data_IF_157088544697
#
_entry.id   IF_157088544697
#
_cell.length_a   1.000
_cell.length_b   1.000
_cell.length_c   1.000
_cell.angle_alpha   90.00
_cell.angle_beta   90.00
_cell.angle_gamma   90.00
#
_symmetry.space_group_name_H-M   'P 1'
#
loop_
_entity.id
_entity.type
_entity.pdbx_description
1 polymer ?
#
# COMPACT_ATOMS: atom_id res chain seq x y z
N UNK A 1 21.13 13.31 18.33
CA UNK A 1 19.65 12.87 17.88
C UNK A 1 19.43 12.31 17.09
N UNK A 2 18.86 11.12 15.91
CA UNK A 2 18.20 11.30 14.88
C UNK A 2 16.84 11.92 14.53
N UNK A 3 16.92 13.03 13.69
CA UNK A 3 15.76 13.40 13.20
C UNK A 3 15.19 12.76 12.20
N UNK A 4 13.77 12.08 12.71
CA UNK A 4 12.85 11.39 11.54
C UNK A 4 11.98 12.26 10.76
N UNK A 5 11.64 12.40 9.03
CA UNK A 5 11.11 13.32 8.65
C UNK A 5 9.36 12.47 8.06
N UNK A 6 10.00 11.16 7.61
CA UNK A 6 8.99 10.15 7.52
C UNK A 6 9.11 8.71 7.77
N UNK A 7 8.83 7.80 7.99
CA UNK A 7 8.41 6.15 7.88
C UNK A 7 7.78 5.54 7.77
N UNK A 8 7.86 4.72 6.55
CA UNK A 8 7.03 4.00 5.92
C UNK A 8 7.43 2.56 5.28
N UNK A 9 6.56 1.53 5.32
CA UNK A 9 7.04 0.52 4.71
C UNK A 9 7.55 0.22 3.36
N UNK A 10 8.44 -0.52 2.93
CA UNK A 10 8.94 -0.90 1.32
C UNK A 10 8.13 -2.31 1.21
N UNK A 11 7.43 -2.58 0.18
CA UNK A 11 7.17 -4.02 -0.13
C UNK A 11 7.72 -4.65 -1.38
N UNK A 12 7.65 -6.02 -1.88
CA UNK A 12 8.14 -6.63 -3.24
C UNK A 12 7.00 -6.37 -3.59
N UNK A 13 6.51 -6.30 -5.15
CA UNK A 13 5.52 -7.11 -5.79
C UNK A 13 5.72 -7.02 -7.64
N UNK A 14 5.46 -8.11 -7.80
CA UNK A 14 5.40 -8.13 -9.44
C UNK A 14 4.78 -7.54 -10.45
N UNK A 15 4.07 -6.49 -9.80
CA UNK A 15 3.54 -5.47 -11.03
C UNK A 15 3.32 -4.20 -10.61
N UNK A 16 3.71 -3.14 -10.47
CA UNK A 16 3.75 -2.03 -10.10
C UNK A 16 2.73 -0.91 -10.28
N UNK A 17 2.50 -1.14 -11.80
CA UNK A 17 1.84 -0.67 -12.27
C UNK A 17 -0.11 -0.51 -11.82
N UNK A 18 -0.31 -2.20 -11.31
CA UNK A 18 -1.63 -2.64 -11.05
C UNK A 18 -1.36 -1.84 -9.69
N UNK A 19 -0.25 -2.34 -9.00
CA UNK A 19 -0.01 -1.73 -7.10
C UNK A 19 -0.36 0.24 -7.32
N UNK A 20 0.50 0.58 -8.48
CA UNK A 20 -0.13 2.00 -8.77
C UNK A 20 -1.89 2.24 -8.49
N UNK A 21 -2.32 1.81 -9.89
CA UNK A 21 -3.80 2.02 -10.42
C UNK A 21 -4.56 1.63 -9.15
N UNK A 22 -4.36 0.98 -8.46
CA UNK A 22 -5.49 0.62 -7.18
C UNK A 22 -5.17 1.39 -5.99
N UNK A 23 -3.85 1.85 -5.44
CA UNK A 23 -3.89 2.78 -4.29
C UNK A 23 -4.17 3.77 -4.94
N UNK A 24 -4.35 5.03 -6.42
CA UNK A 24 -4.45 5.99 -6.98
C UNK A 24 -6.14 6.08 -6.83
N UNK A 25 -6.76 4.69 -7.29
CA UNK A 25 -8.16 4.92 -7.83
C UNK A 25 -8.80 4.75 -6.68
N UNK A 26 -8.53 3.68 -5.55
CA UNK A 26 -9.30 3.82 -4.32
C UNK A 26 -9.12 4.18 -3.30
N UNK A 27 -7.79 4.89 -2.82
CA UNK A 27 -7.65 4.99 -1.56
C UNK A 27 -7.28 6.77 -1.95
N UNK A 28 -7.13 7.42 -3.14
CA UNK A 28 -6.56 8.27 -3.80
C UNK A 28 -5.37 8.91 -3.17
N UNK A 29 -4.39 7.90 -3.08
CA UNK A 29 -2.79 7.96 -3.11
C UNK A 29 -2.36 8.90 -4.41
N UNK A 30 -1.00 9.25 -4.13
CA UNK A 30 -0.57 9.98 -5.90
C UNK A 30 0.85 8.89 -5.79
N UNK A 31 1.33 8.72 -6.98
CA UNK A 31 2.85 8.17 -6.80
C UNK A 31 3.82 9.56 -7.04
N UNK A 32 4.36 9.52 -6.21
CA UNK A 32 5.28 10.73 -6.06
C UNK A 32 6.74 10.15 -6.87
N UNK A 33 7.02 9.11 -6.95
CA UNK A 33 8.45 8.68 -8.05
C UNK A 33 7.31 7.07 -8.18
N UNK A 34 7.58 6.93 -10.05
CA UNK A 34 6.90 5.80 -10.22
C UNK A 34 7.92 5.39 -11.65
N UNK A 35 8.80 4.17 -11.08
CA UNK A 35 9.27 3.52 -12.77
C UNK A 35 8.83 1.69 -12.27
N UNK A 36 8.11 1.37 -13.84
CA UNK A 36 7.71 0.13 -13.53
C UNK A 36 8.70 -0.86 -13.61
N UNK A 37 9.71 -0.87 -13.82
CA UNK A 37 10.71 -1.83 -13.59
C UNK A 37 11.75 -2.10 -12.47
N UNK A 38 11.15 -1.02 -11.67
CA UNK A 38 12.16 -0.51 -10.12
C UNK A 38 11.39 0.01 -9.05
N UNK A 39 11.17 1.10 -8.72
CA UNK A 39 10.33 1.51 -7.65
C UNK A 39 9.29 2.28 -7.65
N UNK A 40 8.07 2.08 -6.97
CA UNK A 40 6.65 2.73 -6.87
C UNK A 40 6.77 3.42 -5.06
N UNK A 41 6.59 4.71 -5.43
CA UNK A 41 6.41 5.33 -3.47
C UNK A 41 5.25 6.21 -3.91
N UNK A 42 4.56 5.60 -2.88
CA UNK A 42 2.93 6.51 -3.03
C UNK A 42 2.77 7.15 -1.60
N UNK A 43 1.96 8.24 -1.70
CA UNK A 43 1.88 9.24 -0.50
C UNK A 43 0.43 10.23 -1.11
N UNK A 44 -0.43 9.74 0.25
CA UNK A 44 -1.58 10.69 0.45
C UNK A 44 -1.04 11.62 0.84
N UNK A 45 -2.02 12.62 -0.17
CA UNK A 45 -1.36 14.02 0.08
C UNK A 45 -2.18 14.78 0.94
N UNK A 46 -3.59 13.83 1.49
CA UNK A 46 -4.26 14.88 2.63
C UNK A 46 -3.68 14.07 4.01
N UNK A 47 -2.88 12.89 4.32
CA UNK A 47 -2.86 12.57 5.57
C UNK A 47 -1.14 12.30 5.56
N UNK A 48 0.02 12.50 4.43
CA UNK A 48 1.15 12.31 4.51
C UNK A 48 1.62 10.43 4.77
N UNK A 49 0.51 9.76 5.08
CA UNK A 49 0.90 8.12 4.57
C UNK A 49 1.72 7.82 3.21
N UNK A 50 2.70 7.18 3.57
CA UNK A 50 3.27 6.31 2.45
C UNK A 50 3.80 5.08 2.81
N UNK A 51 3.82 4.37 1.16
CA UNK A 51 4.01 2.98 1.09
C UNK A 51 4.95 3.29 -0.11
N UNK A 52 5.93 2.53 0.08
CA UNK A 52 6.99 2.32 -1.15
C UNK A 52 6.67 0.41 -1.64
N UNK A 53 7.30 0.25 -2.87
CA UNK A 53 7.00 -0.67 -3.79
C UNK A 53 8.19 -1.34 -4.58
N UNK A 54 8.62 -2.42 -4.48
CA UNK A 54 9.83 -2.57 -5.64
C UNK A 54 9.44 -3.75 -5.87
N UNK A 55 10.17 -3.56 -7.65
CA UNK A 55 10.61 -4.40 -8.66
C UNK A 55 11.31 -5.91 -8.18
N UNK A 56 10.61 -7.06 -8.49
CA UNK A 56 11.41 -8.31 -7.91
C UNK A 56 12.87 -8.45 -8.78
N UNK A 57 14.05 -9.04 -8.24
CA UNK A 57 15.41 -9.03 -8.93
C UNK A 57 15.82 -8.27 -9.45
N UNK A 58 15.09 -6.64 -8.89
CA UNK A 58 16.43 -5.86 -9.59
C UNK A 58 18.05 -5.85 -9.08
N UNK A 59 18.94 -5.03 -10.19
CA UNK A 59 20.32 -5.67 -9.77
C UNK A 59 20.70 -4.87 -9.08
N UNK A 60 19.91 -3.57 -8.66
CA UNK A 60 20.52 -2.98 -7.72
C UNK A 60 19.95 -3.51 -6.05
N UNK A 61 19.27 -4.33 -6.19
CA UNK A 61 18.93 -5.00 -4.54
C UNK A 61 19.37 -5.79 -4.22
N UNK A 62 20.07 -5.85 -2.88
CA UNK A 62 20.16 -7.28 -2.13
C UNK A 62 19.26 -8.61 -2.16
N UNK A 63 20.30 -9.28 -2.39
CA UNK A 63 19.47 -10.54 -2.65
C UNK A 63 18.22 -10.70 -1.62
N UNK A 64 18.22 -10.61 -0.18
CA UNK A 64 17.18 -10.72 0.77
C UNK A 64 15.70 -9.92 0.43
N UNK A 65 16.02 -8.64 -0.24
CA UNK A 65 15.20 -7.79 -0.79
C UNK A 65 14.52 -8.28 -2.09
N UNK A 66 14.70 -9.10 -2.40
CA UNK A 66 14.16 -9.46 -4.20
C UNK A 66 12.80 -10.45 -3.83
N UNK A 67 12.64 -10.85 -2.78
CA UNK A 67 11.52 -12.15 -2.55
C UNK A 67 10.18 -11.22 -2.82
N UNK A 68 9.21 -11.58 -3.34
CA UNK A 68 8.16 -11.07 -3.54
C UNK A 68 7.40 -10.97 -2.12
N UNK A 69 6.73 -9.86 -1.97
CA UNK A 69 5.86 -9.70 -0.85
C UNK A 69 5.11 -11.32 -0.12
N UNK A 70 5.21 -11.47 1.17
CA UNK A 70 3.81 -12.92 1.39
C UNK A 70 2.84 -12.25 1.25
N UNK A 71 1.86 -13.36 0.82
CA UNK A 71 0.28 -13.06 0.35
C UNK A 71 -0.25 -13.25 1.71
N UNK A 72 0.06 -14.24 2.38
CA UNK A 72 -0.13 -14.69 3.65
C UNK A 72 0.63 -14.34 5.36
N UNK A 73 0.02 -13.53 5.64
CA UNK A 73 -0.58 -12.78 7.57
C UNK A 73 0.35 -11.33 7.30
N UNK A 74 0.03 -10.77 6.42
CA UNK A 74 0.74 -9.44 5.79
C UNK A 74 -0.85 -8.66 5.99
N UNK A 75 -0.43 -7.33 6.60
CA UNK A 75 -2.11 -6.44 6.63
C UNK A 75 -1.34 -5.08 6.60
N UNK A 76 -1.90 -3.95 6.06
CA UNK A 76 -2.03 -2.43 6.10
C UNK A 76 -2.88 -2.29 6.63
N UNK A 77 -2.53 -1.51 7.36
CA UNK A 77 -4.00 -1.11 8.28
C UNK A 77 -4.23 0.33 7.78
N UNK A 78 -5.02 1.15 7.54
CA UNK A 78 -5.61 2.37 7.19
C UNK A 78 -6.54 2.80 8.27
N UNK A 79 -6.04 3.66 8.60
CA UNK A 79 -7.33 3.99 9.84
C UNK A 79 -7.95 5.14 9.30
N UNK A 80 -9.11 5.40 9.13
CA UNK A 80 -10.54 6.24 8.57
C UNK A 80 -11.20 6.67 9.68
N UNK A 81 -12.14 7.90 9.61
CA UNK A 81 -12.89 8.51 10.61
C UNK A 81 -13.89 7.69 10.49
N UNK A 82 -14.48 7.20 9.11
CA UNK A 82 -15.60 6.37 8.95
C UNK A 82 -15.57 5.13 8.38
N UNK A 83 -15.34 4.48 9.29
CA UNK A 83 -15.28 2.34 8.38
C UNK A 83 -16.75 2.14 7.80
N UNK A 84 -17.48 2.62 8.49
CA UNK A 84 -18.79 2.18 7.40
C UNK A 84 -18.73 2.76 6.46
N UNK A 85 -18.37 4.04 6.02
CA UNK A 85 -18.65 4.86 4.84
C UNK A 85 -17.30 4.02 4.21
N UNK A 86 -16.22 3.95 4.50
CA UNK A 86 -15.69 3.45 3.47
C UNK A 86 -15.51 1.48 2.74
N UNK A 87 -16.35 1.26 4.21
CA UNK A 87 -17.02 -0.25 3.54
C UNK A 87 -18.02 0.08 2.59
N UNK A 88 -18.97 0.87 2.75
CA UNK A 88 -19.96 1.30 1.99
C UNK A 88 -19.75 1.29 0.41
N UNK A 89 -17.92 2.29 0.23
CA UNK A 89 -17.65 2.54 -0.98
C UNK A 89 -16.69 1.77 -1.46
N UNK A 90 -16.20 0.86 -0.83
CA UNK A 90 -15.86 -0.63 -1.04
C UNK A 90 -16.48 -1.90 -1.78
N UNK A 91 -17.59 -1.57 -1.24
CA UNK A 91 -18.88 -2.28 -2.05
C UNK A 91 -19.12 -2.11 -3.71
N UNK A 92 -19.43 -0.32 -3.51
CA UNK A 92 -19.62 -0.08 -4.37
C UNK A 92 -18.60 0.08 -5.72
N UNK A 93 -17.37 -0.12 -5.45
CA UNK A 93 -16.31 -0.54 -6.33
C UNK A 93 -15.98 -2.26 -6.54
N UNK A 94 -17.14 -2.97 -5.99
CA UNK A 94 -16.65 -4.53 -6.24
C UNK A 94 -14.97 -4.76 -6.14
N UNK A 95 -14.84 -4.39 -4.64
CA UNK A 95 -13.64 -4.59 -4.24
C UNK A 95 -13.39 -6.37 -3.48
N UNK A 96 -12.71 -6.69 -3.20
CA UNK A 96 -12.77 -8.27 -2.69
C UNK A 96 -13.11 -7.90 -1.07
N UNK A 97 -13.79 -8.34 -0.51
CA UNK A 97 -14.17 -8.85 0.95
C UNK A 97 -13.60 -9.53 1.31
N UNK A 98 -12.48 -9.28 1.83
CA UNK A 98 -12.25 -10.86 3.09
C UNK A 98 -13.02 -10.71 4.31
N UNK A 99 -13.32 -10.08 4.84
CA UNK A 99 -14.34 -10.36 6.16
C UNK A 99 -15.37 -8.79 5.90
N UNK A 100 -16.76 -9.20 6.57
CA UNK A 100 -17.53 -8.30 7.16
C UNK A 100 -16.82 -7.14 7.83
N UNK A 101 -17.44 -6.35 7.42
CA UNK A 101 -17.18 -4.76 8.80
C UNK A 101 -17.69 -5.62 10.15
N UNK A 102 -17.38 -5.03 11.20
CA UNK A 102 -17.66 -5.78 12.39
C UNK A 102 -17.17 -4.93 13.60
N UNK A 103 -17.79 -4.51 14.50
CA UNK A 103 -16.96 -4.01 16.06
C UNK A 103 -16.33 -4.94 16.73
N UNK A 104 -15.45 -4.69 16.89
CA UNK A 104 -14.17 -5.92 17.64
C UNK A 104 -14.33 -5.08 19.38
N UNK A 105 -13.73 -5.73 20.32
CA UNK A 105 -13.86 -5.53 21.60
C UNK A 105 -12.45 -5.46 21.82
N UNK A 106 -12.40 -4.22 22.25
CA UNK A 106 -10.67 -3.51 22.55
C UNK A 106 -10.08 -3.65 24.01
#
# INVERSE_FOLDING_TARGET
MIEIDAMFPVMVSANLEAVKAFYESVFGFNAVFYDADFYLHLVSSSSGVQLGFLMPEHASQPDFLRALMSPDGYVISLEVKDAAHAYAEAQKMNLTMAMELKEEVW
#
